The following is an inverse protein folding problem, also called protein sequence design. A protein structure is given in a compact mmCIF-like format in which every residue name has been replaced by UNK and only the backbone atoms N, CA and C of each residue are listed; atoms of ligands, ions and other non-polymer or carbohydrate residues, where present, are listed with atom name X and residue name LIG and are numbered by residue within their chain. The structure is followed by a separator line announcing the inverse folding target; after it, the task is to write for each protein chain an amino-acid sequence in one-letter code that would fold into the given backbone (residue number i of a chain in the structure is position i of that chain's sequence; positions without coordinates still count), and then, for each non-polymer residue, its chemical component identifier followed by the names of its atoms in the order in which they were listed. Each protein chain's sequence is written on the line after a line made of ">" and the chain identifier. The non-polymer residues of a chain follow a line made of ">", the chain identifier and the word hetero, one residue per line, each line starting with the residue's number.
data_IF_630848965904
#
_entry.id   IF_630848965904
#
_cell.length_a   1.000
_cell.length_b   1.000
_cell.length_c   1.000
_cell.angle_alpha   90.00
_cell.angle_beta   90.00
_cell.angle_gamma   90.00
#
_symmetry.space_group_name_H-M   'P 1'
#
loop_
_entity.id
_entity.type
_entity.pdbx_description
1 polymer ?
#
# COMPACT_ATOMS: atom_id res chain seq x y z
N UNK A 1 -23.68 -14.44 3.91
CA UNK A 1 -22.67 -13.71 3.31
C UNK A 1 -22.47 -12.21 4.34
N UNK A 2 -21.26 -11.89 4.81
CA UNK A 2 -21.74 -10.61 5.48
C UNK A 2 -21.54 -9.28 4.22
N UNK A 3 -22.55 -8.22 4.30
CA UNK A 3 -22.76 -7.49 3.22
C UNK A 3 -21.13 -6.54 3.11
N UNK A 4 -19.93 -6.13 4.36
CA UNK A 4 -19.65 -6.15 4.10
C UNK A 4 -18.10 -6.58 3.39
N UNK A 5 -18.11 -7.71 3.46
CA UNK A 5 -17.13 -8.84 3.01
C UNK A 5 -17.37 -8.24 1.40
N UNK A 6 -18.91 -8.32 0.82
CA UNK A 6 -19.50 -8.31 -0.40
C UNK A 6 -19.08 -7.27 -1.65
N UNK A 7 -19.10 -6.02 -0.74
CA UNK A 7 -18.64 -4.72 -1.37
C UNK A 7 -17.43 -4.38 -1.50
N UNK A 8 -16.39 -5.41 -0.87
CA UNK A 8 -15.03 -4.73 -0.20
C UNK A 8 -14.25 -5.17 -1.92
N UNK A 9 -13.64 -3.60 -2.20
CA UNK A 9 -13.20 -3.75 -3.42
C UNK A 9 -11.67 -4.74 -3.68
N UNK A 10 -11.13 -5.47 -2.66
CA UNK A 10 -10.38 -6.21 -2.70
C UNK A 10 -10.62 -7.71 -3.25
N UNK A 11 -10.25 -8.11 -4.60
CA UNK A 11 -10.28 -9.51 -4.86
C UNK A 11 -10.17 -10.54 -3.76
N UNK A 12 -8.74 -10.46 -3.27
CA UNK A 12 -8.83 -11.45 -1.97
C UNK A 12 -9.94 -11.93 -1.01
N UNK A 13 -10.25 -10.21 -0.52
CA UNK A 13 -11.01 -10.76 0.50
C UNK A 13 -12.44 -11.20 -0.42
N UNK A 14 -13.21 -10.60 -1.33
CA UNK A 14 -14.34 -11.16 -1.91
C UNK A 14 -13.92 -12.49 -2.50
N UNK A 15 -13.23 -13.28 -2.70
CA UNK A 15 -13.27 -14.47 -2.96
C UNK A 15 -13.08 -14.97 -1.90
N UNK A 16 -12.15 -15.58 -0.82
CA UNK A 16 -11.83 -15.82 0.51
C UNK A 16 -13.19 -15.43 1.60
N UNK A 17 -14.20 -14.68 1.32
CA UNK A 17 -15.06 -14.60 2.05
C UNK A 17 -14.70 -14.30 3.83
N UNK A 18 -13.36 -13.45 3.49
CA UNK A 18 -12.87 -13.04 4.98
C UNK A 18 -12.17 -12.19 5.36
N UNK A 19 -12.37 -11.02 6.48
CA UNK A 19 -11.70 -10.10 6.66
C UNK A 19 -10.31 -10.33 6.32
N UNK A 20 -9.52 -9.36 6.25
CA UNK A 20 -7.95 -9.77 6.01
C UNK A 20 -6.78 -10.23 7.10
N UNK A 21 -7.00 -9.63 8.37
CA UNK A 21 -6.77 -10.62 9.42
C UNK A 21 -6.88 -11.70 9.52
N UNK A 22 -7.55 -12.06 9.11
CA UNK A 22 -7.89 -13.92 9.01
C UNK A 22 -7.29 -14.21 8.01
N UNK A 23 -6.87 -13.82 7.26
CA UNK A 23 -5.93 -14.58 5.79
C UNK A 23 -4.69 -15.62 6.76
N UNK A 24 -5.07 -16.83 6.12
CA UNK A 24 -3.92 -17.52 6.32
C UNK A 24 -3.28 -18.14 5.42
N UNK A 25 -1.96 -18.78 5.45
CA UNK A 25 -1.02 -19.29 4.08
C UNK A 25 -1.90 -19.92 3.32
N UNK A 26 -2.62 -20.70 4.20
CA UNK A 26 -3.56 -21.65 3.68
C UNK A 26 -4.29 -21.38 2.22
N UNK A 27 -5.15 -20.20 2.80
CA UNK A 27 -5.81 -19.13 2.18
C UNK A 27 -5.17 -18.55 0.69
N UNK A 28 -4.13 -18.08 0.92
CA UNK A 28 -3.82 -17.53 -0.06
C UNK A 28 -2.19 -18.55 -1.03
N UNK A 29 -2.23 -19.59 -0.59
CA UNK A 29 -2.19 -20.91 -1.18
C UNK A 29 -3.47 -21.00 -2.39
N UNK A 30 -4.64 -21.13 -2.02
CA UNK A 30 -5.84 -21.22 -2.37
C UNK A 30 -5.91 -20.57 -3.66
N UNK A 31 -6.14 -19.18 -2.95
CA UNK A 31 -6.42 -18.07 -4.04
C UNK A 31 -5.23 -18.30 -5.17
N UNK A 32 -3.93 -18.34 -5.14
CA UNK A 32 -3.24 -18.64 -5.93
C UNK A 32 -3.61 -19.61 -6.81
N UNK A 33 -3.83 -20.75 -6.63
CA UNK A 33 -4.05 -21.73 -7.48
C UNK A 33 -5.61 -21.89 -8.19
N UNK A 34 -6.32 -20.96 -6.86
CA UNK A 34 -7.64 -20.65 -8.05
C UNK A 34 -8.45 -19.93 -8.84
N UNK A 35 -7.15 -19.08 -9.38
CA UNK A 35 -7.24 -17.60 -9.75
C UNK A 35 -6.00 -17.49 -10.88
N UNK A 36 -5.51 -18.75 -11.30
CA UNK A 36 -4.51 -18.33 -12.51
C UNK A 36 -3.03 -17.56 -11.53
N UNK A 37 -3.25 -16.66 -10.21
CA UNK A 37 -1.92 -16.52 -9.95
C UNK A 37 -0.27 -17.10 -10.64
N UNK A 38 0.10 -16.21 -11.11
CA UNK A 38 1.53 -16.85 -11.97
C UNK A 38 2.78 -16.80 -10.87
N UNK A 39 2.57 -15.32 -10.21
CA UNK A 39 4.05 -14.87 -9.81
C UNK A 39 3.13 -14.18 -8.16
N UNK A 40 4.42 -13.90 -7.41
CA UNK A 40 3.95 -13.40 -6.25
C UNK A 40 5.39 -12.51 -5.88
N UNK A 41 4.77 -11.54 -5.49
CA UNK A 41 5.55 -9.75 -4.97
C UNK A 41 5.42 -9.72 -3.35
N UNK A 42 6.52 -9.68 -3.04
CA UNK A 42 7.06 -9.25 -1.65
C UNK A 42 7.23 -7.43 -1.93
N UNK A 43 6.47 -6.91 -1.05
CA UNK A 43 6.61 -5.29 -1.26
C UNK A 43 7.18 -4.68 0.23
N UNK A 44 8.28 -4.14 0.38
CA UNK A 44 8.62 -3.67 1.58
C UNK A 44 8.91 -1.82 1.36
N UNK A 45 9.15 -1.45 2.23
CA UNK A 45 9.69 0.10 2.13
C UNK A 45 11.06 -0.10 2.95
N UNK A 46 11.72 0.49 2.18
CA UNK A 46 13.09 1.00 2.16
C UNK A 46 13.72 2.62 3.21
N UNK A 47 14.41 2.60 3.62
CA UNK A 47 14.80 4.05 4.12
C UNK A 47 14.02 5.70 3.17
N UNK A 48 13.71 5.36 1.92
CA UNK A 48 13.68 6.60 0.97
C UNK A 48 12.32 6.88 0.87
N UNK A 49 11.51 6.15 2.39
CA UNK A 49 9.91 5.53 2.19
C UNK A 49 9.36 4.87 0.59
N UNK A 50 10.59 4.79 -0.16
CA UNK A 50 9.76 3.86 -1.13
C UNK A 50 9.49 2.26 -1.44
N UNK A 51 8.33 2.10 -1.82
CA UNK A 51 8.38 0.22 -1.41
C UNK A 51 9.25 -0.48 -2.81
N UNK A 52 10.22 -1.15 -2.33
CA UNK A 52 11.03 -1.81 -2.96
C UNK A 52 9.98 -3.30 -3.00
N UNK A 53 10.38 -3.87 -4.18
CA UNK A 53 9.72 -4.93 -4.67
C UNK A 53 10.68 -6.72 -4.97
N UNK A 54 10.26 -7.64 -4.38
CA UNK A 54 10.94 -8.99 -5.04
C UNK A 54 9.90 -9.58 -5.69
N UNK A 55 10.22 -9.87 -6.78
CA UNK A 55 8.82 -10.79 -7.72
C UNK A 55 9.82 -12.28 -8.03
N UNK A 56 8.71 -12.82 -8.15
CA UNK A 56 8.68 -14.54 -7.12
C UNK A 56 7.88 -14.96 -8.72
N UNK A 57 8.69 -16.13 -9.63
CA UNK A 57 7.63 -17.27 -10.47
C UNK A 57 7.53 -18.27 -10.18
N UNK A 58 6.05 -18.89 -9.52
CA UNK A 58 5.54 -19.88 -9.21
C UNK A 58 5.97 -21.04 -9.43
N UNK A 59 7.29 -21.75 -9.04
CA UNK A 59 7.63 -23.01 -9.81
C UNK A 59 7.39 -24.46 -9.48
N UNK A 60 6.86 -24.14 -8.44
CA UNK A 60 6.55 -25.58 -7.74
C UNK A 60 5.06 -25.05 -6.81
N UNK A 61 4.36 -25.71 -5.63
CA UNK A 61 3.85 -25.59 -4.63
C UNK A 61 4.51 -25.60 -3.59
N UNK A 62 5.60 -26.42 -3.73
CA UNK A 62 6.47 -26.54 -2.13
C UNK A 62 7.37 -25.36 -2.27
N UNK A 63 7.67 -24.24 -3.89
CA UNK A 63 8.85 -23.57 -3.36
C UNK A 63 7.94 -22.52 -2.99
N UNK A 64 6.35 -22.36 -3.68
CA UNK A 64 5.07 -21.08 -2.74
C UNK A 64 5.25 -21.41 -1.54
N UNK A 65 5.02 -22.48 -1.06
CA UNK A 65 5.06 -23.04 0.29
C UNK A 65 6.23 -22.18 1.12
N UNK A 66 7.56 -22.66 0.57
CA UNK A 66 8.58 -21.94 1.20
C UNK A 66 8.68 -20.55 1.31
N UNK A 67 8.45 -19.75 0.16
CA UNK A 67 8.76 -18.22 0.20
C UNK A 67 7.45 -17.71 1.52
N UNK A 68 6.10 -18.49 1.18
CA UNK A 68 5.60 -17.81 2.06
C UNK A 68 5.65 -17.84 3.65
N UNK A 69 6.57 -19.09 3.55
CA UNK A 69 6.78 -19.63 5.12
C UNK A 69 7.65 -18.65 5.96
N UNK A 70 8.73 -18.50 5.15
CA UNK A 70 10.51 -18.27 5.37
C UNK A 70 10.58 -17.15 5.03
N UNK A 71 10.24 -16.55 4.27
CA UNK A 71 10.13 -14.86 3.18
C UNK A 71 11.81 -15.34 2.27
N UNK A 72 12.50 -14.77 2.14
CA UNK A 72 13.31 -14.42 0.95
C UNK A 72 14.86 -13.65 1.78
N UNK A 73 15.87 -14.24 1.89
CA UNK A 73 16.93 -13.07 1.90
C UNK A 73 17.22 -11.98 0.80
N UNK A 74 17.70 -10.89 2.20
CA UNK A 74 18.03 -9.68 1.12
C UNK A 74 19.10 -9.26 1.89
N UNK A 75 20.09 -8.10 1.18
CA UNK A 75 20.83 -7.92 1.18
C UNK A 75 20.43 -6.27 2.10
N UNK A 76 20.34 -6.25 3.62
CA UNK A 76 20.06 -5.43 4.45
C UNK A 76 21.23 -3.82 4.36
N UNK A 77 22.19 -4.13 3.96
CA UNK A 77 23.23 -2.67 3.54
C UNK A 77 22.72 -1.82 1.60
N UNK A 78 22.28 -2.40 1.28
CA UNK A 78 21.86 -2.22 0.46
C UNK A 78 20.53 -1.18 0.57
N UNK A 79 19.22 -1.61 1.52
CA UNK A 79 18.12 -0.99 1.81
C UNK A 79 18.33 0.21 3.14
N UNK A 80 19.11 0.33 3.60
CA UNK A 80 18.83 0.47 4.93
C UNK A 80 20.66 1.15 5.32
N UNK A 81 20.93 2.34 5.56
CA UNK A 81 22.67 3.12 5.46
C UNK A 81 23.33 2.86 6.62
N UNK A 82 22.09 2.17 7.71
CA UNK A 82 22.74 1.99 9.33
C UNK A 82 23.01 0.66 9.74
N UNK A 83 22.52 -0.52 8.39
CA UNK A 83 23.36 -1.74 8.08
C UNK A 83 24.55 -2.51 7.82
N UNK A 84 25.84 -2.35 8.10
CA UNK A 84 26.85 -2.95 7.74
C UNK A 84 27.02 -4.00 6.99
N UNK A 85 27.75 -3.72 5.49
CA UNK A 85 28.24 -5.02 5.40
C UNK A 85 28.39 -6.37 5.66
N UNK A 86 28.99 -6.35 6.35
CA UNK A 86 29.94 -7.61 6.97
C UNK A 86 28.42 -8.44 7.36
N UNK A 87 27.37 -7.89 8.44
CA UNK A 87 26.25 -8.56 9.11
C UNK A 87 24.61 -8.12 8.50
N UNK A 88 24.67 -8.14 7.11
CA UNK A 88 23.56 -7.58 6.35
C UNK A 88 22.61 -8.51 6.04
N UNK A 89 22.48 -9.68 6.11
CA UNK A 89 21.58 -10.52 5.86
C UNK A 89 20.25 -10.15 6.51
N UNK A 90 19.08 -9.33 5.89
CA UNK A 90 17.82 -9.72 6.55
C UNK A 90 17.24 -10.49 6.03
N UNK A 91 15.73 -10.92 5.89
CA UNK A 91 15.12 -11.88 5.89
C UNK A 91 13.60 -10.72 5.75
N UNK A 92 12.64 -11.16 5.03
CA UNK A 92 11.35 -10.24 3.99
C UNK A 92 10.24 -11.22 4.57
N UNK A 93 9.56 -11.41 5.29
CA UNK A 93 8.58 -12.11 5.19
C UNK A 93 7.21 -11.68 5.13
N UNK A 94 6.28 -12.39 4.36
CA UNK A 94 5.26 -11.34 3.49
C UNK A 94 4.01 -11.58 4.70
N UNK A 95 3.46 -10.34 4.54
CA UNK A 95 1.93 -10.37 5.71
C UNK A 95 1.01 -10.83 4.62
N UNK A 96 0.36 -11.69 5.44
CA UNK A 96 -1.25 -12.37 4.28
C UNK A 96 -2.56 -11.28 4.45
N UNK A 97 -2.87 -10.66 5.51
CA UNK A 97 -3.36 -9.52 5.90
C UNK A 97 -3.33 -8.21 4.63
N UNK A 98 -2.13 -7.86 3.84
CA UNK A 98 -2.06 -7.07 3.28
C UNK A 98 -1.97 -7.91 1.44
N UNK A 99 -2.73 -9.08 0.93
CA UNK A 99 -2.25 -9.63 0.14
C UNK A 99 -3.47 -8.91 -1.10
N UNK A 100 -2.98 -8.14 -1.91
CA UNK A 100 -4.24 -8.17 -3.44
C UNK A 100 -3.64 -8.65 -4.10
N UNK A 101 -4.38 -9.03 -5.58
CA UNK A 101 -4.21 -8.44 -7.00
C UNK A 101 -2.96 -7.23 -7.31
N UNK A 102 -2.06 -7.57 -8.12
CA UNK A 102 -1.41 -6.14 -8.58
C UNK A 102 -2.20 -5.87 -9.55
N UNK A 103 -2.40 -4.75 -9.75
CA UNK A 103 -3.34 -3.53 -10.31
C UNK A 103 -2.37 -3.49 -11.27
N UNK A 104 -1.15 -3.43 -11.93
CA UNK A 104 -0.30 -2.79 -12.91
C UNK A 104 0.21 -4.23 -13.51
N UNK A 105 0.77 -5.38 -12.88
CA UNK A 105 0.97 -6.38 -13.52
C UNK A 105 0.06 -6.57 -14.56
N UNK A 106 1.01 -7.18 -16.23
CA UNK A 106 0.30 -7.96 -17.12
C UNK A 106 0.38 -9.28 -17.07
N UNK A 107 1.55 -10.02 -16.46
CA UNK A 107 1.40 -11.11 -15.56
C UNK A 107 0.44 -11.29 -14.21
N UNK A 108 -0.80 -12.53 -14.55
CA UNK A 108 -1.25 -12.41 -12.84
C UNK A 108 -0.52 -12.62 -11.81
N UNK A 109 -0.36 -11.15 -10.90
CA UNK A 109 0.43 -11.29 -9.61
C UNK A 109 -0.17 -11.23 -8.36
N UNK A 110 -0.02 -11.55 -7.30
CA UNK A 110 -0.01 -11.59 -5.92
C UNK A 110 0.94 -11.25 -5.17
N UNK A 111 0.34 -9.24 -4.58
CA UNK A 111 1.40 -8.93 -3.76
C UNK A 111 0.80 -8.63 -2.85
N UNK A 112 2.23 -8.35 -1.91
CA UNK A 112 1.90 -8.74 -0.40
C UNK A 112 3.00 -7.70 0.36
N UNK A 113 2.68 -7.10 1.33
CA UNK A 113 3.43 -6.23 1.95
C UNK A 113 4.81 -7.09 2.81
N UNK A 114 5.62 -6.82 2.75
CA UNK A 114 6.49 -7.98 3.98
C UNK A 114 7.36 -7.30 4.49
N UNK A 115 7.45 -7.77 6.22
CA UNK A 115 8.18 -7.38 7.07
C UNK A 115 9.19 -7.68 7.28
N UNK A 116 10.68 -7.22 8.12
CA UNK A 116 12.17 -7.62 8.12
C UNK A 116 12.16 -8.29 9.01
N UNK A 117 13.22 -9.73 9.11
CA UNK A 117 13.73 -9.91 9.86
C UNK A 117 15.07 -10.36 9.87
N UNK A 118 15.70 -10.73 11.46
CA UNK A 118 16.85 -11.35 11.27
C UNK A 118 17.35 -12.50 11.18
N UNK A 119 18.97 -12.84 11.01
CA UNK A 119 18.95 -14.52 10.92
C UNK A 119 18.14 -15.39 12.12
N UNK A 120 18.59 -14.59 12.87
CA UNK A 120 17.53 -15.08 13.84
C UNK A 120 16.22 -15.57 14.03
N UNK A 121 15.67 -14.92 13.36
CA UNK A 121 13.96 -14.65 12.91
C UNK A 121 13.17 -13.79 14.36
N UNK A 122 13.91 -12.39 14.42
CA UNK A 122 13.21 -11.84 15.57
C UNK A 122 13.23 -10.92 14.39
N UNK A 123 11.99 -9.93 14.63
CA UNK A 123 11.87 -8.68 13.77
C UNK A 123 12.96 -7.44 13.97
N UNK A 124 13.33 -6.86 13.23
CA UNK A 124 14.21 -5.70 12.80
C UNK A 124 13.91 -4.74 13.58
N UNK A 125 14.74 -4.67 14.76
CA UNK A 125 14.15 -3.76 15.71
C UNK A 125 14.51 -2.10 14.89
N UNK A 126 15.11 -1.96 13.94
CA UNK A 126 15.95 -0.48 13.62
C UNK A 126 14.44 0.11 12.20
N UNK A 127 13.83 -1.13 12.12
CA UNK A 127 12.28 -0.74 11.08
C UNK A 127 11.73 0.35 11.54
N UNK A 128 11.37 0.88 10.17
CA UNK A 128 10.06 2.10 11.31
C UNK A 128 8.93 1.32 11.47
N UNK A 129 8.50 0.12 10.52
CA UNK A 129 7.69 -1.00 11.05
C UNK A 129 7.69 -1.47 12.43
N UNK A 130 8.47 -1.64 12.85
CA UNK A 130 9.14 -2.05 14.30
C UNK A 130 9.01 -0.88 15.38
N UNK A 131 9.10 0.10 14.94
CA UNK A 131 8.96 1.30 15.58
C UNK A 131 7.57 1.54 15.70
N UNK A 132 6.57 1.59 15.05
CA UNK A 132 5.52 1.95 14.99
C UNK A 132 5.16 0.84 15.70
N UNK A 133 4.99 -0.11 15.59
CA UNK A 133 4.11 -1.39 16.39
C UNK A 133 4.45 -2.09 17.89
N UNK A 134 5.62 -1.43 18.38
CA UNK A 134 6.18 -0.97 19.92
C UNK A 134 5.34 0.15 20.22
N UNK A 135 5.26 1.49 19.41
CA UNK A 135 4.36 2.47 19.87
C UNK A 135 2.98 2.05 20.48
N UNK A 136 2.50 0.98 19.24
CA UNK A 136 0.98 1.17 19.88
C UNK A 136 1.30 0.14 20.59
N UNK A 137 2.08 -0.48 20.95
CA UNK A 137 1.60 -1.91 22.00
C UNK A 137 1.66 -0.75 23.49
N UNK A 138 2.84 -0.37 23.54
CA UNK A 138 3.25 1.07 24.62
C UNK A 138 1.64 1.77 25.04
N UNK A 139 1.50 2.22 23.94
CA UNK A 139 -0.09 3.28 24.00
C UNK A 139 -1.25 1.88 24.51
N UNK A 140 -1.23 1.19 24.29
CA UNK A 140 -2.68 0.09 24.37
C UNK A 140 -2.00 -0.50 26.10
N UNK A 141 -0.76 -0.93 26.13
CA UNK A 141 -0.41 -1.34 27.88
C UNK A 141 -0.66 0.07 28.99
N UNK A 142 -0.49 0.81 28.24
CA UNK A 142 -0.55 2.03 29.60
C UNK A 142 -2.19 2.87 29.36
N UNK A 143 -2.88 2.70 28.04
CA UNK A 143 -4.17 3.42 28.54
C UNK A 143 -5.50 2.51 28.54
N UNK A 144 -5.23 1.15 27.79
CA UNK A 144 -5.90 0.43 27.39
C UNK A 144 -6.97 0.28 25.92
N UNK A 145 -6.35 1.82 25.18
CA UNK A 145 -7.16 1.69 23.79
C UNK A 145 -6.22 1.23 22.88
N UNK A 146 -7.01 1.02 21.83
CA UNK A 146 -6.16 0.95 20.20
C UNK A 146 -5.88 2.41 19.88
N UNK A 147 -4.91 2.77 19.30
CA UNK A 147 -4.34 4.05 18.36
C UNK A 147 -5.65 4.31 16.92
N UNK A 148 -6.13 4.91 16.48
CA UNK A 148 -7.07 4.63 14.80
C UNK A 148 -6.12 6.04 14.71
N UNK A 149 -5.89 6.08 13.48
CA UNK A 149 -5.09 7.13 12.46
C UNK A 149 -5.96 6.90 11.13
N UNK A 150 -6.35 8.31 10.62
CA UNK A 150 -6.75 8.29 9.13
C UNK A 150 -5.81 9.67 8.75
N UNK A 151 -5.82 9.36 7.28
CA UNK A 151 -4.36 9.79 6.59
C UNK A 151 -5.01 10.89 5.69
N UNK A 152 -4.87 11.70 5.28
CA UNK A 152 -4.80 12.76 3.90
C UNK A 152 -3.60 12.73 3.01
N UNK A 153 -3.55 12.14 1.74
CA UNK A 153 -2.88 12.32 0.85
C UNK A 153 -2.66 13.48 -0.05
N UNK A 154 -2.84 14.29 0.24
CA UNK A 154 -1.76 15.38 -1.03
C UNK A 154 -1.06 15.36 -1.99
N UNK A 155 -1.39 15.64 -3.44
CA UNK A 155 -0.54 15.59 -4.01
C UNK A 155 -0.86 16.23 -5.52
N UNK A 156 0.40 16.57 -6.19
CA UNK A 156 -0.34 17.71 -7.51
C UNK A 156 0.24 16.84 -8.64
N UNK A 157 -0.95 17.28 -9.78
CA UNK A 157 -0.45 16.97 -11.14
C UNK A 157 -0.14 17.83 -11.39
N UNK A 158 0.76 17.43 -12.64
CA UNK A 158 1.18 18.93 -13.42
C UNK A 158 0.70 17.81 -14.65
N UNK A 159 0.74 19.12 -15.92
CA UNK A 159 0.11 18.95 -16.87
C UNK A 159 0.71 20.46 -17.87
N UNK A 160 0.93 20.05 -19.34
CA UNK A 160 0.68 21.81 -20.16
C UNK A 160 -0.62 22.54 -19.99
N UNK A 161 -0.05 23.48 -19.97
CA UNK A 161 -1.90 24.22 -20.10
C UNK A 161 -2.20 24.44 -21.39
N UNK A 162 -3.66 24.28 -21.39
CA UNK A 162 -4.39 23.96 -22.90
C UNK A 162 -5.29 25.29 -23.01
N UNK A 163 -5.10 26.24 -22.09
CA UNK A 163 -5.94 27.62 -22.25
C UNK A 163 -7.31 27.04 -22.30
N UNK A 164 -8.10 25.78 -22.18
CA UNK A 164 -9.59 25.69 -21.85
C UNK A 164 -10.04 25.26 -20.85
N UNK A 165 -10.69 26.35 -20.04
CA UNK A 165 -11.52 26.02 -18.84
C UNK A 165 -10.46 26.55 -17.60
N UNK A 166 -10.02 27.73 -17.70
CA UNK A 166 -8.74 27.87 -16.95
C UNK A 166 -9.58 28.40 -15.11
N UNK A 167 -8.87 27.87 -14.73
CA UNK A 167 -9.16 27.48 -13.02
C UNK A 167 -9.02 28.97 -12.46
N UNK A 168 -9.59 29.19 -11.55
CA UNK A 168 -9.10 30.53 -10.58
C UNK A 168 -8.04 30.41 -9.60
N UNK A 169 -6.92 31.48 -9.52
CA UNK A 169 -5.87 30.99 -9.07
C UNK A 169 -6.11 30.96 -7.42
N UNK A 170 -5.38 29.83 -7.04
CA UNK A 170 -5.80 28.69 -5.24
C UNK A 170 -7.36 28.95 -4.87
N UNK A 171 -8.20 28.50 -6.17
CA UNK A 171 -9.82 28.58 -6.16
C UNK A 171 -9.91 26.91 -6.47
N UNK A 172 -9.43 25.82 -6.11
CA UNK A 172 -9.27 24.31 -6.60
C UNK A 172 -10.19 23.61 -5.52
N UNK A 173 -10.31 24.34 -4.49
CA UNK A 173 -10.81 23.42 -3.67
C UNK A 173 -12.79 23.28 -3.72
N UNK A 174 -13.13 21.85 -4.08
CA UNK A 174 -13.99 21.10 -4.63
C UNK A 174 -14.27 21.40 -5.45
N UNK A 175 -13.59 21.71 -6.45
CA UNK A 175 -14.06 22.23 -8.21
C UNK A 175 -14.29 21.14 -8.61
N UNK A 176 -14.74 20.95 -9.55
CA UNK A 176 -16.11 19.78 -10.34
C UNK A 176 -15.07 20.00 -12.16
N UNK A 177 -15.21 18.47 -12.80
CA UNK A 177 -14.96 19.18 -14.21
C UNK A 177 -15.76 19.92 -14.92
N UNK A 178 -15.76 20.60 -15.68
CA UNK A 178 -14.70 20.64 -16.39
C UNK A 178 -13.28 21.15 -15.59
N UNK A 179 -13.18 21.99 -14.64
CA UNK A 179 -12.46 22.86 -13.89
C UNK A 179 -11.54 21.91 -12.94
N UNK A 180 -11.81 21.31 -13.01
CA UNK A 180 -10.98 19.76 -12.12
C UNK A 180 -10.92 19.05 -13.13
N UNK A 181 -9.04 19.16 -13.89
CA UNK A 181 -8.95 18.54 -15.44
C UNK A 181 -8.50 17.12 -14.94
N UNK A 182 -8.09 16.47 -13.70
CA UNK A 182 -7.79 15.77 -13.34
C UNK A 182 -8.64 14.68 -12.34
N UNK A 183 -9.58 15.55 -12.28
CA UNK A 183 -11.06 13.76 -11.58
C UNK A 183 -10.93 12.77 -12.00
N UNK A 184 -11.00 11.81 -13.44
CA UNK A 184 -10.79 11.09 -13.80
C UNK A 184 -9.48 10.11 -13.25
N UNK A 185 -8.40 11.22 -13.33
CA UNK A 185 -7.20 10.52 -12.84
C UNK A 185 -7.24 9.83 -11.29
N UNK A 186 -7.56 10.80 -10.77
CA UNK A 186 -7.93 10.53 -9.15
C UNK A 186 -9.12 9.90 -8.68
N UNK A 187 -10.00 9.84 -9.24
CA UNK A 187 -11.16 8.56 -9.36
C UNK A 187 -10.50 7.10 -9.72
N UNK A 188 -9.43 6.66 -10.42
CA UNK A 188 -9.00 6.12 -10.99
C UNK A 188 -8.00 5.36 -9.58
N UNK A 189 -7.51 6.57 -8.85
CA UNK A 189 -6.29 6.21 -7.77
C UNK A 189 -6.74 5.84 -7.02
N UNK A 190 -8.07 6.34 -6.57
CA UNK A 190 -9.26 5.85 -5.53
C UNK A 190 -9.24 4.55 -5.59
N UNK A 191 -10.01 4.29 -6.75
CA UNK A 191 -10.75 2.56 -7.02
C UNK A 191 -9.42 1.80 -6.65
N UNK A 192 -8.11 1.90 -7.44
CA UNK A 192 -7.03 1.41 -7.12
C UNK A 192 -6.63 1.17 -5.62
N UNK A 193 -6.17 2.12 -5.01
CA UNK A 193 -6.05 2.08 -3.51
C UNK A 193 -7.13 1.28 -2.66
N UNK A 194 -8.43 1.44 -3.37
CA UNK A 194 -9.59 0.47 -2.51
C UNK A 194 -9.22 -1.06 -2.85
N UNK A 195 -9.09 -1.42 -4.21
CA UNK A 195 -8.47 -3.12 -4.38
C UNK A 195 -7.60 -3.04 -3.96
N UNK A 196 -6.26 -2.46 -3.48
CA UNK A 196 -5.08 -3.17 -2.91
C UNK A 196 -5.30 -3.03 -1.49
N UNK A 197 -6.37 -2.83 -0.95
CA UNK A 197 -6.81 -2.76 0.67
C UNK A 197 -7.06 -1.71 1.58
N UNK A 198 -6.59 -0.37 0.55
CA UNK A 198 -6.68 1.07 1.38
C UNK A 198 -8.58 1.60 1.45
N UNK A 199 -8.47 1.35 2.90
CA UNK A 199 -10.18 1.96 3.44
C UNK A 199 -10.38 3.92 2.71
N UNK A 200 -10.30 4.41 1.82
CA UNK A 200 -10.85 5.51 0.94
C UNK A 200 -12.14 5.93 1.94
N UNK A 201 -12.33 7.15 2.36
CA UNK A 201 -13.24 7.86 2.64
C UNK A 201 -13.90 8.59 1.22
N UNK A 202 -12.92 9.52 1.14
CA UNK A 202 -13.21 10.36 -0.15
C UNK A 202 -12.06 10.98 -1.09
N UNK A 203 -12.10 11.57 -2.14
CA UNK A 203 -11.44 12.27 -2.65
C UNK A 203 -11.59 13.27 -3.29
N UNK A 204 -11.15 14.67 -3.60
CA UNK A 204 -11.78 16.42 -3.96
C UNK A 204 -10.33 16.88 -4.46
N UNK A 205 -10.25 17.77 -5.49
CA UNK A 205 -9.54 18.63 -5.19
C UNK A 205 -9.23 19.96 -4.18
N UNK A 206 -7.95 20.25 -3.95
CA UNK A 206 -7.89 21.05 -3.27
C UNK A 206 -7.63 22.39 -3.77
N UNK A 207 -7.47 23.22 -2.41
CA UNK A 207 -7.49 24.79 -2.86
C UNK A 207 -6.04 24.74 -4.20
N UNK A 208 -5.02 24.36 -4.14
CA UNK A 208 -3.51 24.46 -4.68
C UNK A 208 -3.82 24.59 -6.36
N UNK A 209 -4.02 25.52 -6.91
CA UNK A 209 -4.66 25.42 -8.52
C UNK A 209 -3.79 26.65 -8.91
N UNK A 210 -2.61 26.38 -9.94
CA UNK A 210 -2.51 27.91 -10.36
C UNK A 210 -1.69 27.47 -11.49
N UNK A 211 -1.05 28.28 -12.82
CA UNK A 211 -0.19 28.17 -13.47
C UNK A 211 1.18 28.75 -13.75
N UNK A 212 2.31 27.85 -13.86
CA UNK A 212 3.88 28.48 -14.13
C UNK A 212 4.21 27.96 -15.20
N UNK A 213 4.91 28.92 -15.77
CA UNK A 213 5.56 28.42 -16.99
C UNK A 213 5.07 27.86 -17.90
N UNK A 214 3.27 28.32 -18.24
CA UNK A 214 2.72 27.49 -19.52
C UNK A 214 1.98 25.81 -18.63
N UNK A 215 2.42 25.38 -17.58
CA UNK A 215 1.89 24.22 -16.53
C UNK A 215 0.95 24.74 -15.50
N UNK A 216 0.06 23.92 -15.93
CA UNK A 216 -1.35 23.89 -14.44
C UNK A 216 -0.48 22.68 -13.50
N UNK A 217 -0.73 23.22 -12.31
CA UNK A 217 -0.43 22.69 -11.40
C UNK A 217 -1.78 22.62 -10.32
N UNK A 218 -2.35 21.43 -10.50
CA UNK A 218 -3.67 21.08 -9.97
C UNK A 218 -3.70 20.35 -8.63
N UNK A 219 -4.18 20.84 -7.33
CA UNK A 219 -3.89 19.90 -6.12
C UNK A 219 -4.64 19.25 -5.91
N UNK A 220 -4.74 18.03 -5.32
CA UNK A 220 -5.66 17.12 -5.39
C UNK A 220 -5.62 16.36 -4.17
N UNK A 221 -6.36 15.89 -3.20
CA UNK A 221 -6.40 15.23 -1.84
C UNK A 221 -7.02 13.73 -1.93
N UNK A 222 -7.11 13.01 -1.13
CA UNK A 222 -7.75 11.47 -1.23
C UNK A 222 -7.47 11.38 0.46
N UNK A 223 -8.36 11.39 1.28
CA UNK A 223 -8.72 11.24 2.54
C UNK A 223 -8.96 9.54 2.80
N UNK A 224 -9.04 9.21 3.93
CA UNK A 224 -8.93 7.92 4.29
C UNK A 224 -9.55 7.59 5.87
N UNK A 225 -10.35 6.16 5.99
CA UNK A 225 -11.40 6.62 7.24
C UNK A 225 -10.33 5.78 8.11
N UNK A 226 -10.79 6.25 9.63
CA UNK A 226 -10.35 5.79 10.83
C UNK A 226 -9.59 4.47 10.65
N UNK A 227 -8.59 3.64 10.88
CA UNK A 227 -7.74 2.37 11.04
C UNK A 227 -6.96 2.30 12.00
N UNK A 228 -6.99 1.39 12.70
CA UNK A 228 -5.39 1.06 13.67
C UNK A 228 -4.36 1.92 12.95
N UNK A 229 -3.65 2.66 13.18
CA UNK A 229 -2.20 3.07 12.89
C UNK A 229 -1.25 2.17 11.99
N UNK A 230 -1.27 1.10 12.51
CA UNK A 230 -0.19 0.00 11.62
C UNK A 230 -1.00 -0.48 10.33
N UNK A 231 -2.28 -0.65 10.09
CA UNK A 231 -2.80 -0.33 8.73
C UNK A 231 -2.93 0.47 8.19
N UNK A 232 -3.28 2.19 8.74
CA UNK A 232 -3.06 3.17 8.08
C UNK A 232 -1.40 3.71 7.43
N UNK A 233 -0.55 3.05 8.09
CA UNK A 233 0.35 3.54 7.65
C UNK A 233 0.78 2.35 6.10
N UNK A 234 0.03 1.17 6.30
CA UNK A 234 0.52 0.65 4.99
C UNK A 234 -0.58 1.24 3.90
N UNK A 235 -2.18 1.73 4.42
CA UNK A 235 -2.63 2.10 3.10
C UNK A 235 -1.62 3.47 2.91
N UNK A 236 -1.46 4.32 3.05
CA UNK A 236 -0.64 5.59 3.00
C UNK A 236 0.49 4.97 1.82
N UNK A 237 1.05 4.07 2.65
CA UNK A 237 2.25 3.73 1.39
C UNK A 237 1.80 3.14 0.09
N UNK A 238 0.59 2.08 0.49
CA UNK A 238 0.11 1.89 -0.97
C UNK A 238 -0.56 2.55 -2.06
N UNK A 239 -0.72 4.11 -0.66
CA UNK A 239 -1.64 4.62 -1.82
C UNK A 239 -0.21 5.74 -2.76
N UNK A 240 0.62 6.25 -1.98
CA UNK A 240 1.84 7.20 -2.64
C UNK A 240 2.78 5.71 -4.07
N UNK A 241 2.35 4.36 -3.70
CA UNK A 241 3.09 3.25 -4.63
C UNK A 241 2.03 3.44 -5.68
N UNK A 242 0.38 3.96 -5.68
CA UNK A 242 -0.51 3.92 -6.60
C UNK A 242 -0.68 5.43 -7.25
N UNK A 243 -0.40 6.62 -7.02
CA UNK A 243 -0.32 7.64 -7.44
C UNK A 243 1.34 8.13 -8.18
#
# INVERSE_FOLDING_TARGET
>A
MNANITLNPNRVVQYLCKSPEEFLKTDIIRFIKENGIRMVNFMYPADDNRLKTLNFVINSEDYLDSILTFGERVDGSSLFPFIEAGNSDLYVIPRYATAFVDPFAEVPTLSMLASFFDKEGNPLKSSPEYTLQKACRSFKDVTGMDFYAMGELEYYVISEDTGLFEATDQKGYHESAPYAKFNDFRMECMSLIAQVGGQIKYGHNEVGNFTIDGKIFEQNEIEFLPVPAKQAADHLMLAKWII
#
